data_IF_582987232774
#
_entry.id   IF_582987232774
#
_cell.length_a   1.000
_cell.length_b   1.000
_cell.length_c   1.000
_cell.angle_alpha   90.00
_cell.angle_beta   90.00
_cell.angle_gamma   90.00
#
_symmetry.space_group_name_H-M   'P 1'
#
loop_
_entity.id
_entity.type
_entity.pdbx_description
1 polymer ?
#
# COMPACT_ATOMS: atom_id res chain seq x y z
N UNK A 1 -0.01 13.59 21.81
CA UNK A 1 -0.62 12.88 20.69
C UNK A 1 -0.91 13.77 19.62
N UNK A 2 -0.19 13.26 18.41
CA UNK A 2 -0.37 13.69 17.51
C UNK A 2 -1.31 14.03 16.46
N UNK A 3 -3.03 14.54 16.81
CA UNK A 3 -3.67 14.74 15.57
C UNK A 3 -3.17 14.90 14.13
N UNK A 4 -3.11 13.39 13.27
CA UNK A 4 -3.05 13.84 11.81
C UNK A 4 -4.61 14.16 11.54
N UNK A 5 -5.44 14.69 10.46
CA UNK A 5 -6.82 15.39 9.85
C UNK A 5 -7.31 13.59 8.98
N UNK A 6 -8.05 13.42 9.31
CA UNK A 6 -9.07 12.04 9.12
C UNK A 6 -8.75 11.54 7.57
N UNK A 7 -8.93 12.56 7.21
CA UNK A 7 -9.06 13.03 5.52
C UNK A 7 -7.43 12.44 5.20
N UNK A 8 -6.22 12.83 5.67
CA UNK A 8 -4.66 12.47 5.18
C UNK A 8 -4.47 10.53 5.40
N UNK A 9 -5.48 10.61 6.78
CA UNK A 9 -5.17 8.90 7.09
C UNK A 9 -5.80 8.22 5.79
N UNK A 10 -7.20 8.66 5.62
CA UNK A 10 -7.94 7.80 4.83
C UNK A 10 -6.79 7.67 3.28
N UNK A 11 -6.71 8.97 2.72
CA UNK A 11 -5.87 8.62 1.45
C UNK A 11 -4.40 7.93 1.58
N UNK A 12 -3.69 7.95 2.28
CA UNK A 12 -2.61 7.40 2.58
C UNK A 12 -3.13 5.78 2.69
N UNK A 13 -4.08 5.27 3.30
CA UNK A 13 -4.72 4.16 3.35
C UNK A 13 -4.89 3.58 1.70
N UNK A 14 -5.53 4.56 0.74
CA UNK A 14 -5.53 4.26 -0.63
C UNK A 14 -4.50 4.25 -1.11
N UNK A 15 -3.03 5.11 -1.09
CA UNK A 15 -2.16 4.60 -1.44
C UNK A 15 -1.10 3.44 -1.12
N UNK A 16 -1.53 2.98 -0.04
CA UNK A 16 -0.72 1.77 0.21
C UNK A 16 -0.91 0.37 -0.64
N UNK A 17 -1.73 0.15 -1.46
CA UNK A 17 -2.16 -0.74 -2.47
C UNK A 17 -1.09 -0.72 -3.94
N UNK A 18 -0.79 0.85 -4.14
CA UNK A 18 -0.08 1.21 -4.78
C UNK A 18 1.46 1.16 -4.63
N UNK A 19 1.53 1.71 -3.44
CA UNK A 19 2.87 1.26 -2.97
C UNK A 19 3.52 -0.21 -2.69
N UNK A 20 2.88 -0.83 -2.02
CA UNK A 20 2.97 -2.49 -1.45
C UNK A 20 2.79 -3.41 -3.10
N UNK A 21 2.04 -2.47 -4.43
CA UNK A 21 2.76 -3.46 -5.39
C UNK A 21 4.23 -2.96 -6.09
N UNK A 22 4.63 -2.21 -5.29
CA UNK A 22 5.74 -1.07 -5.89
C UNK A 22 5.70 -0.08 -7.24
N UNK A 23 4.40 0.35 -7.41
CA UNK A 23 4.33 1.18 -8.08
C UNK A 23 4.23 2.62 -7.46
N UNK A 24 4.14 3.88 -8.35
CA UNK A 24 4.25 5.33 -7.60
C UNK A 24 5.84 6.25 -7.81
N UNK A 25 5.61 7.23 -7.90
CA UNK A 25 6.38 7.99 -8.34
C UNK A 25 7.45 8.20 -6.35
N UNK A 26 8.61 8.79 -6.82
CA UNK A 26 9.49 8.74 -5.61
C UNK A 26 8.76 9.76 -4.94
N UNK A 27 8.24 10.50 -5.08
CA UNK A 27 7.80 11.68 -4.18
C UNK A 27 6.42 10.96 -3.43
N UNK A 28 5.42 10.11 -4.37
CA UNK A 28 4.75 9.79 -3.77
C UNK A 28 4.88 8.16 -2.95
N UNK A 29 5.67 7.98 -3.17
CA UNK A 29 6.25 6.69 -2.03
C UNK A 29 7.04 7.15 -0.81
N UNK A 30 7.80 8.14 -0.84
CA UNK A 30 8.12 8.89 -0.18
C UNK A 30 7.58 9.62 0.86
N UNK A 31 6.17 9.80 0.74
CA UNK A 31 5.40 10.44 1.69
C UNK A 31 4.54 9.10 2.01
N UNK A 32 4.35 7.95 1.21
CA UNK A 32 3.70 6.84 2.14
C UNK A 32 4.81 6.38 3.40
N UNK A 33 6.09 6.23 3.06
CA UNK A 33 7.46 6.33 4.04
C UNK A 33 7.26 6.80 4.94
N UNK A 34 7.17 8.53 4.87
CA UNK A 34 6.74 9.30 5.93
C UNK A 34 5.54 8.75 7.06
N UNK A 35 4.61 8.53 6.50
CA UNK A 35 3.36 8.04 7.11
C UNK A 35 3.45 6.60 8.00
N UNK A 36 3.88 5.77 7.02
CA UNK A 36 4.56 4.40 7.69
C UNK A 36 5.17 4.49 8.97
N UNK A 37 6.28 5.40 9.10
CA UNK A 37 6.97 5.47 10.37
C UNK A 37 6.45 5.76 11.54
N UNK A 38 5.02 6.80 11.17
CA UNK A 38 4.38 7.12 12.51
C UNK A 38 2.74 6.24 12.68
N UNK A 39 2.54 6.09 12.33
CA UNK A 39 1.27 4.86 12.14
C UNK A 39 1.43 3.16 12.42
N UNK A 40 0.85 2.77 12.99
CA UNK A 40 0.93 1.49 13.53
C UNK A 40 0.07 0.67 12.53
N UNK A 41 -1.10 1.20 12.71
CA UNK A 41 -2.18 0.82 11.65
C UNK A 41 -1.91 0.54 10.15
N UNK A 42 -1.70 1.73 9.58
CA UNK A 42 -1.33 1.50 8.57
C UNK A 42 -0.16 0.79 7.60
N UNK A 43 0.92 0.31 8.85
CA UNK A 43 2.14 -0.47 8.91
C UNK A 43 1.47 -2.40 8.79
N UNK A 44 0.61 -2.23 9.60
CA UNK A 44 -0.31 -3.59 9.91
C UNK A 44 -1.66 -3.98 8.29
N UNK A 45 -1.86 -2.92 8.19
CA UNK A 45 -2.84 -3.01 6.45
C UNK A 45 -1.35 -3.29 5.67
N UNK A 46 -0.76 -2.61 5.31
CA UNK A 46 0.68 -2.94 4.63
C UNK A 46 1.18 -4.63 4.52
N UNK A 47 1.36 -4.70 6.00
CA UNK A 47 1.75 -6.72 6.23
C UNK A 47 0.53 -7.44 5.60
N UNK A 48 -0.80 -7.12 5.63
CA UNK A 48 -1.74 -7.80 5.00
C UNK A 48 -1.82 -7.93 3.84
N UNK A 49 -2.02 -6.42 2.82
CA UNK A 49 -1.59 -6.56 1.22
C UNK A 49 -0.33 -7.20 1.31
N UNK A 50 0.72 -7.19 1.66
CA UNK A 50 2.03 -7.63 1.23
C UNK A 50 1.83 -9.37 0.85
N UNK A 51 0.69 -9.97 2.20
CA UNK A 51 0.57 -11.40 1.72
C UNK A 51 -0.57 -11.52 0.15
N UNK A 52 -1.56 -10.71 0.22
CA UNK A 52 -2.19 -10.64 -1.25
C UNK A 52 -1.17 -10.52 -2.37
N UNK A 53 -0.03 -9.25 -2.20
CA UNK A 53 1.18 -9.14 -3.86
C UNK A 53 1.68 -10.13 -3.49
N UNK A 54 2.32 -11.07 -2.75
CA UNK A 54 3.03 -12.66 -2.63
C UNK A 54 2.08 -13.50 -3.47
N UNK A 55 0.53 -13.61 -3.57
CA UNK A 55 -0.21 -14.61 -3.91
C UNK A 55 -0.64 -14.23 -5.20
N UNK A 56 -0.59 -12.63 -6.04
CA UNK A 56 -0.61 -12.92 -7.18
C UNK A 56 0.57 -12.43 -8.02
N UNK A 57 1.78 -12.47 -7.13
CA UNK A 57 3.23 -12.74 -7.69
C UNK A 57 3.11 -14.70 -8.22
N UNK A 58 2.82 -15.25 -7.88
CA UNK A 58 2.76 -16.81 -8.11
C UNK A 58 1.56 -17.06 -9.22
N UNK A 59 0.69 -15.99 -9.64
CA UNK A 59 -0.50 -16.10 -10.85
C UNK A 59 0.78 -16.13 -12.07
N UNK A 60 0.47 -17.50 -13.06
CA UNK A 60 0.75 -17.27 -14.05
C UNK A 60 -0.07 -16.63 -15.24
N UNK A 61 0.10 -15.27 -15.00
CA UNK A 61 -0.36 -14.68 -16.49
C UNK A 61 -1.45 -15.24 -17.69
N UNK A 62 -0.92 -16.28 -18.03
CA UNK A 62 -1.11 -16.95 -19.29
C UNK A 62 -2.52 -17.60 -18.78
N UNK A 63 -2.83 -17.49 -17.23
CA UNK A 63 -4.30 -18.54 -16.87
C UNK A 63 -5.36 -17.55 -16.70
N UNK A 64 -4.99 -15.85 -16.86
CA UNK A 64 -6.07 -14.63 -16.91
C UNK A 64 -6.35 -14.95 -18.44
N UNK A 65 -7.52 -15.71 -19.07
CA UNK A 65 -8.02 -15.90 -19.78
C UNK A 65 -8.63 -14.70 -20.34
N UNK A 66 -8.36 -14.25 -21.85
CA UNK A 66 -8.71 -13.33 -22.46
C UNK A 66 -10.01 -12.62 -21.46
N UNK A 67 -10.04 -11.30 -20.92
CA UNK A 67 -10.92 -10.76 -20.73
C UNK A 67 -11.79 -9.71 -21.85
#
# INVERSE_FOLDING_TARGET
MRYWPRQTHREMREQLGVFALGHGDAEERATVRSHLNKCATCRAELDELAKVVARLAAVNPANLGHV
#
